data_IF_043074627939
#
_entry.id   IF_043074627939
#
_cell.length_a   1.000
_cell.length_b   1.000
_cell.length_c   1.000
_cell.angle_alpha   90.00
_cell.angle_beta   90.00
_cell.angle_gamma   90.00
#
_symmetry.space_group_name_H-M   'P 1'
#
loop_
_entity.id
_entity.type
_entity.pdbx_description
1 polymer ?
#
# COMPACT_ATOMS: atom_id res chain seq x y z
N UNK A 1 30.16 11.08 0.80
CA UNK A 1 29.62 11.57 -0.52
C UNK A 1 28.62 11.31 -1.35
N UNK A 2 27.11 11.39 -1.13
CA UNK A 2 26.76 10.42 -1.66
C UNK A 2 26.06 11.84 -3.01
N UNK A 3 26.37 11.15 -4.36
CA UNK A 3 26.15 12.22 -5.38
C UNK A 3 24.49 12.17 -5.84
N UNK A 4 23.69 13.02 -5.35
CA UNK A 4 22.49 13.21 -5.97
C UNK A 4 22.23 12.58 -7.32
N UNK A 5 21.20 11.32 -7.01
CA UNK A 5 21.02 10.51 -8.42
C UNK A 5 20.07 11.31 -9.52
N UNK A 6 19.97 12.30 -9.50
CA UNK A 6 19.00 13.09 -10.63
C UNK A 6 18.11 11.85 -11.44
N UNK A 7 17.08 11.98 -11.34
CA UNK A 7 15.82 11.18 -11.88
C UNK A 7 16.43 11.35 -13.67
N UNK A 8 16.83 10.90 -14.37
CA UNK A 8 17.01 11.05 -15.54
C UNK A 8 14.81 10.61 -17.00
N UNK A 9 14.79 11.64 -16.53
CA UNK A 9 13.38 11.93 -16.99
C UNK A 9 13.75 11.76 -18.90
N UNK A 10 13.62 10.73 -18.88
CA UNK A 10 13.92 10.29 -20.69
C UNK A 10 13.15 10.38 -21.39
N UNK A 11 13.10 12.42 -22.13
CA UNK A 11 11.98 12.68 -22.81
C UNK A 11 11.95 11.25 -24.50
N UNK A 12 10.82 10.65 -24.21
CA UNK A 12 10.53 9.81 -25.40
C UNK A 12 9.92 10.88 -26.25
N UNK A 13 9.79 11.03 -28.05
CA UNK A 13 9.42 11.64 -28.73
C UNK A 13 8.48 10.62 -29.21
N UNK A 14 8.25 9.74 -29.16
CA UNK A 14 7.21 8.79 -29.56
C UNK A 14 6.21 8.13 -29.24
N UNK A 15 5.80 9.11 -28.14
CA UNK A 15 4.51 8.58 -26.96
C UNK A 15 4.89 7.20 -25.95
N UNK A 16 6.07 7.03 -25.99
CA UNK A 16 5.97 5.38 -25.30
C UNK A 16 5.99 5.60 -23.36
N UNK A 17 5.09 4.94 -22.81
CA UNK A 17 4.99 5.22 -21.74
C UNK A 17 6.98 5.50 -20.89
N UNK A 18 6.91 6.18 -19.87
CA UNK A 18 7.93 6.20 -19.14
C UNK A 18 8.27 5.20 -18.07
N UNK A 19 9.08 4.20 -18.04
CA UNK A 19 9.05 3.26 -17.34
C UNK A 19 10.08 3.74 -15.62
N UNK A 20 9.47 4.04 -14.55
CA UNK A 20 10.66 4.06 -13.57
C UNK A 20 10.71 2.95 -12.21
N UNK A 21 11.71 2.06 -12.11
CA UNK A 21 12.04 0.86 -11.41
C UNK A 21 12.38 1.83 -9.95
N UNK A 22 11.91 1.31 -8.98
CA UNK A 22 11.53 1.68 -7.43
C UNK A 22 12.33 3.23 -7.62
N UNK A 23 11.86 4.40 -7.89
CA UNK A 23 12.54 5.60 -8.15
C UNK A 23 12.17 6.45 -6.87
N UNK A 24 11.87 6.03 -5.59
CA UNK A 24 11.59 6.40 -4.64
C UNK A 24 13.01 5.93 -3.29
N UNK A 25 13.53 4.75 -3.86
CA UNK A 25 14.88 3.83 -3.48
C UNK A 25 15.52 4.96 -2.92
N UNK A 26 16.29 4.56 -1.95
CA UNK A 26 17.38 6.05 -0.68
C UNK A 26 17.20 7.32 -1.28
N UNK A 27 15.77 7.48 -1.12
CA UNK A 27 15.36 9.36 -1.36
C UNK A 27 15.00 9.37 0.31
N UNK A 28 15.35 10.65 0.92
CA UNK A 28 15.04 10.70 2.22
C UNK A 28 13.30 11.56 2.24
N UNK A 29 12.39 11.66 3.26
CA UNK A 29 11.74 12.20 3.01
C UNK A 29 10.92 12.92 2.41
N UNK A 30 11.71 14.24 2.41
CA UNK A 30 11.54 15.30 1.52
C UNK A 30 11.92 15.46 0.04
N UNK A 31 12.52 14.50 -0.08
CA UNK A 31 12.88 14.44 -1.78
C UNK A 31 11.67 13.24 -2.35
N UNK A 32 11.08 12.27 -1.54
CA UNK A 32 9.95 11.62 -1.69
C UNK A 32 8.74 12.43 -2.61
N UNK A 33 8.15 13.41 -1.34
CA UNK A 33 7.38 14.37 -1.39
C UNK A 33 7.67 14.85 -2.86
N UNK A 34 8.72 15.63 -3.22
CA UNK A 34 9.18 16.50 -4.23
C UNK A 34 8.66 15.51 -5.88
N UNK A 35 9.85 14.49 -5.37
CA UNK A 35 9.47 13.25 -6.98
C UNK A 35 7.93 12.84 -7.03
N UNK A 36 7.30 12.77 -5.93
CA UNK A 36 5.84 12.46 -5.80
C UNK A 36 4.83 13.43 -6.78
N UNK A 37 5.42 14.88 -6.02
CA UNK A 37 4.80 15.73 -7.07
C UNK A 37 5.05 16.17 -8.28
N UNK A 38 6.52 15.90 -9.02
CA UNK A 38 7.15 15.90 -10.14
C UNK A 38 6.04 14.76 -10.92
N UNK A 39 5.74 13.75 -10.29
CA UNK A 39 5.40 12.21 -11.34
C UNK A 39 3.93 12.77 -11.29
N UNK A 40 3.04 13.72 -10.61
CA UNK A 40 1.69 13.88 -10.67
C UNK A 40 1.75 14.96 -12.04
N UNK A 41 2.34 16.24 -11.54
CA UNK A 41 2.70 16.95 -12.90
C UNK A 41 2.77 16.36 -14.18
N UNK A 42 3.61 15.49 -14.36
CA UNK A 42 3.52 14.37 -15.48
C UNK A 42 3.54 13.64 -16.20
N UNK A 43 2.49 13.01 -15.30
CA UNK A 43 1.64 12.18 -15.53
C UNK A 43 0.10 12.88 -16.13
N UNK A 44 -0.33 14.09 -15.80
CA UNK A 44 -0.97 14.74 -16.27
C UNK A 44 -1.20 14.67 -18.04
N UNK A 45 -0.35 14.54 -18.21
CA UNK A 45 0.26 15.05 -19.85
C UNK A 45 0.96 13.33 -20.61
N UNK A 46 1.57 12.78 -19.62
CA UNK A 46 2.27 11.79 -19.86
C UNK A 46 1.95 9.99 -19.20
N UNK A 47 2.28 8.85 -19.94
CA UNK A 47 1.75 7.42 -19.31
C UNK A 47 3.17 7.74 -18.39
N UNK A 48 3.11 7.35 -17.33
CA UNK A 48 4.30 6.72 -16.57
C UNK A 48 3.61 5.72 -15.73
N UNK A 49 4.85 4.44 -15.61
CA UNK A 49 4.46 3.11 -15.01
C UNK A 49 5.93 2.98 -14.00
N UNK A 50 5.42 2.75 -12.88
CA UNK A 50 6.42 2.86 -11.42
C UNK A 50 6.17 1.29 -11.13
N UNK A 51 7.29 1.05 -11.08
CA UNK A 51 6.89 -0.81 -10.16
C UNK A 51 7.89 -0.31 -8.78
N UNK A 52 7.02 -0.62 -7.57
CA UNK A 52 7.66 -0.89 -6.33
C UNK A 52 7.20 -1.25 -5.66
N UNK A 53 7.54 -1.96 -4.35
CA UNK A 53 7.22 -2.21 -3.17
C UNK A 53 6.88 -1.52 -2.43
N UNK A 54 6.87 -0.19 -2.23
CA UNK A 54 6.45 0.60 -1.40
C UNK A 54 5.12 0.99 -1.69
N UNK A 55 4.12 0.72 -0.59
CA UNK A 55 2.99 1.08 -1.83
C UNK A 55 2.54 2.19 -1.52
N UNK A 56 3.11 2.80 -0.18
CA UNK A 56 2.71 4.56 0.38
C UNK A 56 3.68 5.17 -0.73
N UNK A 57 4.44 4.79 -1.61
CA UNK A 57 4.98 5.52 -2.74
C UNK A 57 3.97 5.91 -3.31
N UNK A 58 3.22 4.88 -3.74
CA UNK A 58 2.80 5.42 -5.08
C UNK A 58 0.84 5.36 -4.40
N UNK A 59 0.20 5.10 -3.60
CA UNK A 59 -1.36 4.87 -3.08
C UNK A 59 -1.64 6.92 -3.73
N UNK A 60 -0.98 7.75 -3.60
CA UNK A 60 -1.24 9.16 -3.74
C UNK A 60 -1.26 9.31 -5.42
N UNK A 61 -0.46 8.63 -6.03
CA UNK A 61 -0.01 9.90 -7.25
C UNK A 61 -0.76 8.20 -8.17
N UNK A 62 -1.02 7.49 -7.95
CA UNK A 62 -1.51 6.29 -9.18
C UNK A 62 -3.18 6.35 -9.22
N UNK A 63 -3.74 6.62 -10.24
CA UNK A 63 -4.66 6.27 -10.79
C UNK A 63 -5.08 4.72 -10.81
N UNK A 64 -4.27 4.19 -11.35
CA UNK A 64 -4.50 2.41 -11.33
C UNK A 64 -3.44 1.92 -11.17
N UNK A 65 -3.64 0.62 -10.65
CA UNK A 65 -2.75 -0.26 -9.99
C UNK A 65 -2.68 -1.83 -10.81
N UNK A 66 -1.24 -2.66 -10.98
CA UNK A 66 -1.35 -3.62 -11.05
C UNK A 66 -0.36 -3.88 -10.05
N UNK A 67 -1.71 -5.17 -9.30
CA UNK A 67 -0.52 -5.80 -8.34
C UNK A 67 -0.18 -7.53 -9.07
N UNK A 68 1.37 -7.57 -8.97
CA UNK A 68 2.41 -9.03 -9.33
C UNK A 68 2.33 -10.43 -8.23
N UNK A 69 2.19 -10.77 -8.01
CA UNK A 69 2.44 -11.95 -7.41
C UNK A 69 3.18 -13.01 -8.29
N UNK A 70 4.49 -13.70 -7.75
CA UNK A 70 5.49 -14.70 -8.72
C UNK A 70 5.45 -14.95 -10.04
N UNK A 71 5.30 -13.20 -10.76
CA UNK A 71 5.23 -13.22 -12.04
C UNK A 71 3.97 -13.30 -12.57
N UNK A 72 3.09 -13.47 -12.13
CA UNK A 72 1.57 -12.82 -12.49
C UNK A 72 0.76 -12.15 -12.17
N UNK A 73 0.29 -11.64 -12.91
CA UNK A 73 -1.45 -10.57 -12.42
C UNK A 73 -1.84 -11.30 -11.56
N UNK A 74 -2.04 -10.91 -10.42
CA UNK A 74 -3.31 -11.11 -9.49
C UNK A 74 -4.45 -10.26 -9.60
N UNK A 75 -4.29 -9.27 -9.93
CA UNK A 75 -5.20 -7.43 -9.88
C UNK A 75 -4.73 -6.40 -10.69
N UNK A 76 -5.88 -6.25 -11.40
CA UNK A 76 -5.69 -5.00 -12.00
C UNK A 76 -7.03 -4.04 -12.40
N UNK A 77 -6.61 -2.54 -12.31
CA UNK A 77 -7.50 -1.60 -12.60
C UNK A 77 -7.65 -0.37 -12.01
N UNK A 78 -8.65 0.54 -12.01
CA UNK A 78 -7.89 1.81 -10.93
C UNK A 78 -8.48 1.67 -9.72
N UNK A 79 -7.91 2.45 -8.68
CA UNK A 79 -7.36 2.40 -7.31
C UNK A 79 -8.80 2.43 -6.59
N UNK A 80 -10.12 3.32 -6.96
CA UNK A 80 -11.11 3.38 -6.29
C UNK A 80 -11.80 1.76 -6.25
N UNK A 81 -11.54 1.15 -7.74
CA UNK A 81 -12.67 0.08 -7.98
C UNK A 81 -11.70 -1.24 -7.02
N UNK A 82 -10.74 -0.87 -7.18
CA UNK A 82 -10.00 -2.06 -6.58
C UNK A 82 -10.18 -2.12 -5.05
N UNK A 83 -10.45 -1.00 -4.62
CA UNK A 83 -10.49 -0.79 -2.85
C UNK A 83 -11.70 -1.06 -2.79
N UNK A 84 -12.83 -0.60 -3.55
CA UNK A 84 -14.28 -1.57 -2.96
C UNK A 84 -14.19 -2.42 -3.15
N UNK A 85 -13.37 -3.77 -3.90
CA UNK A 85 -13.29 -4.83 -3.34
C UNK A 85 -12.95 -5.84 -1.75
N UNK A 86 -12.70 -4.85 -1.46
CA UNK A 86 -12.22 -5.02 0.20
C UNK A 86 -13.01 -4.19 1.16
N UNK A 87 -14.32 -3.13 0.46
CA UNK A 87 -15.09 -2.57 1.24
C UNK A 87 -15.76 -2.75 2.16
N UNK A 88 -15.68 -2.75 3.91
CA UNK A 88 -16.11 -3.50 4.50
C UNK A 88 -15.41 -4.98 5.08
N UNK A 89 -14.56 -4.82 4.82
CA UNK A 89 -13.64 -6.08 5.25
C UNK A 89 -12.22 -5.31 5.98
N UNK A 90 -12.24 -3.98 6.29
CA UNK A 90 -11.16 -3.15 6.88
C UNK A 90 -11.42 -3.03 8.20
N UNK A 91 -11.10 -3.40 9.56
CA UNK A 91 -11.99 -2.34 10.57
C UNK A 91 -10.62 -2.32 11.97
N UNK A 92 -10.91 -1.65 12.22
CA UNK A 92 -9.88 -0.82 13.76
C UNK A 92 -10.75 -1.16 15.03
N UNK A 93 -10.08 -1.14 15.83
CA UNK A 93 -10.52 -1.44 17.36
C UNK A 93 -9.73 -1.22 18.42
N UNK A 94 -10.12 -1.27 19.40
CA UNK A 94 -8.87 -0.67 20.42
C UNK A 94 -9.57 -1.36 21.95
N UNK A 95 -8.26 -2.33 22.46
CA UNK A 95 -8.60 -3.53 22.73
C UNK A 95 -7.29 -3.50 24.01
N UNK A 96 -7.67 -3.86 25.46
CA UNK A 96 -6.43 -4.34 26.55
C UNK A 96 -5.18 -4.97 25.71
N UNK A 97 -3.84 -3.70 25.94
CA UNK A 97 -2.71 -4.75 25.31
C UNK A 97 -2.99 -5.98 26.10
N UNK A 98 -3.24 -6.63 27.29
CA UNK A 98 -3.08 -8.39 27.46
C UNK A 98 -3.47 -9.11 26.76
N UNK A 99 -5.07 -8.76 25.70
CA UNK A 99 -5.54 -9.18 24.68
C UNK A 99 -4.64 -9.01 22.98
N UNK A 100 -3.98 -9.20 23.14
CA UNK A 100 -2.74 -8.81 21.43
C UNK A 100 -3.14 -9.90 21.03
N UNK A 101 -2.76 -11.40 21.76
CA UNK A 101 -1.95 -12.27 21.21
C UNK A 101 -3.25 -13.59 20.77
N UNK A 102 -4.83 -12.78 21.36
CA UNK A 102 -5.98 -13.27 21.23
C UNK A 102 -6.17 -12.85 20.02
N UNK A 103 -5.88 -11.18 19.47
CA UNK A 103 -6.35 -11.02 18.77
C UNK A 103 -5.69 -11.07 17.08
N UNK A 104 -4.19 -11.23 17.08
CA UNK A 104 -3.37 -11.66 16.37
C UNK A 104 -3.74 -13.42 15.97
N UNK A 105 -3.98 -14.40 16.85
CA UNK A 105 -4.59 -15.51 16.47
C UNK A 105 -5.68 -15.76 15.42
N UNK A 106 -7.12 -14.57 16.03
CA UNK A 106 -8.11 -14.87 15.72
C UNK A 106 -8.05 -14.08 14.62
N UNK A 107 -7.44 -13.21 14.08
CA UNK A 107 -7.52 -12.51 12.61
C UNK A 107 -6.24 -11.94 12.08
N UNK A 108 -6.57 -11.27 10.92
CA UNK A 108 -5.06 -10.92 10.14
C UNK A 108 -4.95 -9.26 10.89
N UNK A 109 -4.21 -9.20 11.85
CA UNK A 109 -3.61 -7.67 12.15
C UNK A 109 -2.89 -7.48 11.42
N UNK A 110 -2.73 -6.25 10.99
CA UNK A 110 -1.96 -5.24 10.24
C UNK A 110 -0.99 -4.26 10.89
N UNK A 111 -1.77 -3.62 11.75
CA UNK A 111 -1.20 -2.59 12.20
C UNK A 111 -1.80 -2.79 13.76
N UNK A 112 -0.53 -2.40 14.56
CA UNK A 112 -0.69 -1.80 16.42
C UNK A 112 -0.10 -1.10 16.64
N UNK A 113 -0.86 -0.10 17.24
CA UNK A 113 -0.68 1.12 17.63
C UNK A 113 -0.60 1.11 19.28
N UNK A 114 0.71 0.88 19.85
CA UNK A 114 0.26 0.83 21.48
C UNK A 114 0.22 2.57 22.24
N UNK A 115 -1.25 2.62 22.88
CA UNK A 115 -1.31 3.25 23.67
C UNK A 115 -1.35 3.53 25.26
N UNK A 116 -0.50 2.57 25.63
CA UNK A 116 -0.39 2.54 26.96
C UNK A 116 -0.94 1.22 27.72
N UNK A 117 -2.14 1.41 28.16
CA UNK A 117 -2.91 -0.04 29.11
C UNK A 117 -3.53 -0.51 27.71
N UNK A 118 -3.81 0.07 26.48
CA UNK A 118 -4.43 -0.58 25.56
C UNK A 118 -3.84 -0.29 24.14
N UNK A 119 -4.67 -1.13 22.89
CA UNK A 119 -3.38 -0.85 21.65
C UNK A 119 -4.53 -0.48 21.19
N UNK A 120 -4.50 -0.03 20.02
CA UNK A 120 -5.25 0.04 18.51
C UNK A 120 -4.94 -0.49 17.38
N UNK A 121 -5.42 -1.66 17.05
CA UNK A 121 -5.72 -2.80 15.90
C UNK A 121 -6.13 -2.29 15.07
N UNK A 122 -5.87 -2.71 13.67
CA UNK A 122 -6.19 -2.52 12.56
C UNK A 122 -6.40 -4.04 12.17
N UNK A 123 -7.16 -4.52 11.53
CA UNK A 123 -7.49 -5.73 10.81
C UNK A 123 -8.00 -6.25 9.81
N UNK A 124 -7.96 -6.87 8.99
CA UNK A 124 -8.54 -7.76 7.66
C UNK A 124 -9.52 -8.71 8.05
N UNK A 125 -10.69 -8.81 7.81
CA UNK A 125 -11.11 -10.01 7.58
C UNK A 125 -12.74 -10.13 7.18
N UNK A 126 -13.07 -11.40 6.50
CA UNK A 126 -14.71 -11.46 5.88
C UNK A 126 -15.78 -11.46 6.80
N UNK A 127 -14.82 -12.33 8.68
CA UNK A 127 -15.69 -12.71 9.28
C UNK A 127 -16.26 -11.60 9.87
N UNK A 128 -17.47 -11.82 10.43
CA UNK A 128 -18.15 -11.25 12.14
C UNK A 128 -17.02 -10.89 12.83
N UNK A 129 -17.15 -9.72 12.71
CA UNK A 129 -15.97 -9.14 13.85
C UNK A 129 -16.50 -8.66 15.36
N UNK A 130 -15.46 -8.68 16.66
CA UNK A 130 -16.41 -8.16 17.90
C UNK A 130 -16.93 -6.90 17.85
N UNK A 131 -17.61 -6.39 18.99
CA UNK A 131 -18.43 -4.81 18.81
C UNK A 131 -17.10 -4.05 19.03
N UNK A 132 -16.04 -4.52 19.79
CA UNK A 132 -14.91 -3.08 19.71
C UNK A 132 -14.69 -2.73 18.69
N UNK A 133 -14.52 -3.81 17.04
CA UNK A 133 -14.24 -3.07 16.14
C UNK A 133 -15.32 -2.27 14.93
N UNK A 134 -15.10 -1.20 14.35
CA UNK A 134 -15.65 -0.43 13.61
C UNK A 134 -15.32 -0.56 11.79
N UNK A 135 -15.76 -0.43 10.89
CA UNK A 135 -15.30 -0.91 9.68
C UNK A 135 -14.76 0.73 9.58
N UNK A 136 -13.93 0.40 8.80
CA UNK A 136 -13.15 1.96 8.44
C UNK A 136 -12.46 1.67 7.04
N UNK A 137 -12.11 2.84 6.35
CA UNK A 137 -12.22 3.11 4.89
C UNK A 137 -10.45 2.11 4.83
N UNK A 138 -10.70 1.52 3.90
CA UNK A 138 -9.55 0.49 2.83
C UNK A 138 -8.69 1.53 2.53
N UNK A 139 -6.94 0.95 2.33
CA UNK A 139 -6.05 1.79 1.39
C UNK A 139 -5.48 0.67 1.23
N UNK A 140 -4.52 1.31 -0.17
CA UNK A 140 -3.62 0.28 -0.87
C UNK A 140 -3.08 -0.68 -0.05
N UNK A 141 -2.29 -0.19 0.74
CA UNK A 141 -1.88 -0.71 1.74
C UNK A 141 -2.74 -2.17 2.40
N UNK A 142 -3.76 -2.40 2.81
CA UNK A 142 -4.86 -3.10 2.81
C UNK A 142 -4.97 -4.22 1.64
N UNK A 143 -5.40 -3.14 0.53
CA UNK A 143 -5.48 -4.10 -0.84
C UNK A 143 -4.10 -5.04 -0.91
N UNK A 144 -3.00 -4.71 -0.65
CA UNK A 144 -1.47 -5.76 -1.19
C UNK A 144 -1.72 -6.31 -0.11
N UNK A 145 -2.10 -6.39 1.13
CA UNK A 145 -1.38 -7.50 2.60
C UNK A 145 -2.74 -8.25 2.48
N UNK A 146 -4.31 -7.98 2.04
CA UNK A 146 -5.16 -8.71 1.67
C UNK A 146 -4.90 -9.55 0.51
N UNK A 147 -4.16 -9.46 -0.36
CA UNK A 147 -3.65 -10.52 -1.56
C UNK A 147 -2.50 -11.13 -1.32
N UNK A 148 -1.11 -10.25 -0.79
CA UNK A 148 0.34 -10.94 -0.48
C UNK A 148 0.38 -11.57 0.89
N UNK A 149 -0.37 -11.42 1.95
CA UNK A 149 -0.47 -12.43 3.14
C UNK A 149 -1.32 -13.30 3.20
N UNK A 150 -0.58 -14.58 2.69
CA UNK A 150 -1.16 -16.14 2.65
C UNK A 150 0.30 -16.40 3.65
N UNK A 151 0.12 -16.11 5.03
CA UNK A 151 0.81 -17.18 6.14
C UNK A 151 1.83 -18.56 5.19
N UNK A 152 3.19 -18.01 5.05
CA UNK A 152 3.73 -18.75 5.02
C UNK A 152 3.83 -20.29 4.89
N UNK A 153 2.68 -21.07 4.70
CA UNK A 153 2.97 -22.36 4.70
C UNK A 153 3.76 -23.06 3.33
N UNK A 154 4.85 -22.48 3.92
CA UNK A 154 5.92 -23.34 3.01
C UNK A 154 7.44 -23.26 3.94
N UNK A 155 7.44 -24.10 5.15
CA UNK A 155 9.06 -24.20 4.93
C UNK A 155 8.64 -25.61 5.59
#
# INVERSE_FOLDING_TARGET
>A
MCLPLKPVLSRDRRGLPNFMDEPTAGLDPKERIHLKNLLNQYGEKHTVIISTHIVSDVEDISKAIILLKKGEICEQGDLDVLLKKIEGFVYEGTVPKTQLDYFMNKYRVRNVYDLGNTIRIRIITEDNVEKCFVPIEATLNDLYLYYFDEVSEDD
#
